data_IF_378098142780
#
_entry.id   IF_378098142780
#
_cell.length_a   1.000
_cell.length_b   1.000
_cell.length_c   1.000
_cell.angle_alpha   90.00
_cell.angle_beta   90.00
_cell.angle_gamma   90.00
#
_symmetry.space_group_name_H-M   'P 1'
#
loop_
_entity.id
_entity.type
_entity.pdbx_description
1 polymer ?
#
# COMPACT_ATOMS: atom_id res chain seq x y z
N UNK A 1 8.11 14.47 23.17
CA UNK A 1 8.86 13.35 23.37
C UNK A 1 9.78 13.08 22.26
N UNK A 2 10.95 13.27 22.78
CA UNK A 2 12.51 12.98 21.97
C UNK A 2 12.43 11.42 21.38
N UNK A 3 11.54 10.40 22.34
CA UNK A 3 11.95 8.77 22.35
C UNK A 3 10.60 8.84 21.28
N UNK A 4 9.65 9.03 21.36
CA UNK A 4 8.45 8.84 20.60
C UNK A 4 8.62 9.49 19.43
N UNK A 5 9.22 10.52 19.47
CA UNK A 5 9.97 11.70 18.02
C UNK A 5 10.90 10.46 17.24
N UNK A 6 11.60 9.99 17.66
CA UNK A 6 12.68 9.10 17.41
C UNK A 6 11.90 7.56 16.64
N UNK A 7 11.10 6.92 17.33
CA UNK A 7 10.22 6.05 17.07
C UNK A 7 9.23 6.15 16.17
N UNK A 8 8.61 7.35 15.73
CA UNK A 8 8.21 7.56 14.71
C UNK A 8 8.47 8.06 13.37
N UNK A 9 9.36 8.27 13.25
CA UNK A 9 10.52 8.64 11.98
C UNK A 9 10.69 7.20 11.89
N UNK A 10 11.60 6.29 12.73
CA UNK A 10 12.02 5.03 12.43
C UNK A 10 11.09 4.39 11.82
N UNK A 11 9.71 4.25 12.11
CA UNK A 11 8.26 3.77 11.67
C UNK A 11 8.19 3.72 10.47
N UNK A 12 8.02 5.83 10.28
CA UNK A 12 7.79 6.08 8.64
C UNK A 12 8.74 5.17 7.78
N UNK A 13 9.82 5.08 8.65
CA UNK A 13 11.24 5.47 6.96
C UNK A 13 10.81 3.59 6.44
N UNK A 14 10.17 2.29 7.59
CA UNK A 14 10.50 1.51 7.39
C UNK A 14 9.27 1.06 6.92
N UNK A 15 7.90 1.82 6.72
CA UNK A 15 6.55 1.53 6.04
C UNK A 15 6.99 2.23 4.48
N UNK A 16 8.02 3.32 4.54
CA UNK A 16 8.10 3.64 3.32
C UNK A 16 8.90 3.74 2.51
N UNK A 17 9.86 2.32 2.95
CA UNK A 17 10.82 1.24 2.31
C UNK A 17 9.64 0.34 1.73
N UNK A 18 9.16 0.06 2.55
CA UNK A 18 8.31 -1.73 2.17
C UNK A 18 7.35 -1.07 0.88
N UNK A 19 6.55 0.61 1.39
CA UNK A 19 5.65 1.00 0.47
C UNK A 19 6.09 1.31 -1.19
N UNK A 20 7.99 1.72 -1.28
CA UNK A 20 8.07 2.08 -2.63
C UNK A 20 8.48 0.96 -3.00
N UNK A 21 8.94 -0.70 -2.61
CA UNK A 21 9.14 -1.57 -3.43
C UNK A 21 7.95 -2.46 -3.67
N UNK A 22 6.46 -2.33 -2.36
CA UNK A 22 5.68 -3.01 -2.78
C UNK A 22 4.86 -2.19 -4.32
N UNK A 23 4.40 -0.91 -4.00
CA UNK A 23 4.45 0.05 -5.32
C UNK A 23 5.11 -0.37 -6.92
N UNK A 24 6.46 -0.63 -6.69
CA UNK A 24 6.67 -1.22 -8.07
C UNK A 24 6.58 -2.35 -8.41
N UNK A 25 6.30 -2.95 -7.58
CA UNK A 25 6.04 -4.63 -7.89
C UNK A 25 4.33 -4.54 -8.14
N UNK A 26 3.32 -3.43 -7.91
CA UNK A 26 2.17 -3.83 -8.13
C UNK A 26 2.33 -2.97 -9.28
N UNK A 27 3.08 -2.18 -9.54
CA UNK A 27 2.78 -1.46 -10.78
C UNK A 27 3.47 -1.58 -11.92
N UNK A 28 4.21 -2.71 -11.52
CA UNK A 28 5.21 -3.49 -12.66
C UNK A 28 6.20 -2.30 -13.13
N UNK A 29 6.54 -1.63 -12.21
CA UNK A 29 7.24 -0.26 -12.34
C UNK A 29 7.20 0.88 -12.04
N UNK A 30 7.68 2.10 -12.13
CA UNK A 30 6.97 3.12 -11.55
C UNK A 30 7.96 3.41 -10.43
N UNK A 31 7.40 4.11 -9.44
CA UNK A 31 7.75 5.11 -8.29
C UNK A 31 7.09 5.90 -7.80
N UNK A 32 7.49 5.19 -6.17
CA UNK A 32 5.99 6.14 -5.21
C UNK A 32 6.96 6.14 -3.93
N UNK A 33 6.48 6.77 -3.44
CA UNK A 33 7.10 7.40 -1.38
C UNK A 33 6.21 7.95 -0.55
N UNK A 34 6.00 8.05 0.38
CA UNK A 34 5.90 8.42 1.29
C UNK A 34 6.49 9.88 1.90
N UNK A 35 5.75 11.10 2.23
CA UNK A 35 6.28 12.58 2.88
C UNK A 35 5.69 12.98 3.74
N UNK A 36 6.78 13.45 5.08
CA UNK A 36 5.88 14.26 5.84
C UNK A 36 5.32 15.27 5.43
N UNK A 37 3.85 15.75 5.58
CA UNK A 37 4.29 17.29 5.51
C UNK A 37 4.13 18.23 6.27
N UNK A 38 5.36 19.28 6.02
CA UNK A 38 5.28 20.14 6.82
C UNK A 38 5.00 20.63 8.31
N UNK A 39 5.51 20.16 9.32
CA UNK A 39 5.09 20.58 10.67
C UNK A 39 6.14 20.66 11.12
N UNK A 40 6.87 21.15 12.46
CA UNK A 40 7.76 21.43 13.70
C UNK A 40 7.60 20.34 14.41
N UNK A 41 6.55 20.54 14.56
CA UNK A 41 6.28 18.64 15.31
C UNK A 41 5.59 17.44 14.53
N UNK A 42 6.55 16.67 14.18
CA UNK A 42 6.30 15.19 13.51
C UNK A 42 5.23 14.75 14.40
N UNK A 43 4.93 14.72 15.58
CA UNK A 43 3.44 14.12 15.95
C UNK A 43 2.26 14.50 15.66
N UNK A 44 2.34 15.75 14.51
CA UNK A 44 1.24 16.65 14.18
C UNK A 44 1.08 16.58 12.46
N UNK A 45 3.06 15.94 12.41
CA UNK A 45 2.23 15.79 10.80
C UNK A 45 1.65 15.46 10.00
N UNK A 46 1.18 15.83 8.89
CA UNK A 46 0.60 14.96 7.86
C UNK A 46 1.15 13.85 7.11
N UNK A 47 0.83 12.74 6.37
CA UNK A 47 1.58 11.87 5.95
C UNK A 47 0.89 12.09 4.21
N UNK A 48 1.28 12.39 3.26
CA UNK A 48 1.27 12.40 1.70
C UNK A 48 1.69 11.30 1.06
N UNK A 49 1.32 10.69 0.08
CA UNK A 49 1.69 9.77 -0.84
C UNK A 49 1.61 10.28 -2.29
N UNK A 50 2.77 10.38 -2.56
CA UNK A 50 3.41 10.61 -3.98
C UNK A 50 3.61 9.66 -4.96
N UNK A 51 3.20 10.10 -6.24
CA UNK A 51 3.43 8.22 -7.07
C UNK A 51 3.58 8.53 -7.92
N UNK A 52 4.34 8.01 -8.56
CA UNK A 52 4.65 7.76 -10.77
C UNK A 52 4.53 6.69 -11.08
N UNK A 53 3.29 6.06 -11.15
CA UNK A 53 2.84 5.15 -12.19
C UNK A 53 3.64 5.39 -13.26
N UNK A 54 3.93 3.86 -14.41
CA UNK A 54 4.45 3.81 -15.32
C UNK A 54 3.84 4.70 -16.49
N UNK A 55 4.78 5.92 -17.01
CA UNK A 55 4.72 6.61 -18.34
C UNK A 55 3.91 7.77 -17.90
N UNK A 56 3.79 8.14 -16.51
CA UNK A 56 3.09 8.79 -15.90
C UNK A 56 4.03 10.20 -15.21
N UNK A 57 3.92 11.10 -14.95
CA UNK A 57 4.42 12.44 -13.95
C UNK A 57 4.28 11.97 -12.39
N UNK A 58 4.99 12.30 -11.41
CA UNK A 58 4.75 12.46 -9.98
C UNK A 58 3.56 13.20 -9.49
N UNK A 59 2.71 12.61 -8.79
CA UNK A 59 1.85 13.20 -8.20
C UNK A 59 1.69 13.00 -6.77
N UNK A 60 0.87 13.55 -6.31
CA UNK A 60 -0.12 12.93 -5.52
C UNK A 60 -1.04 12.09 -5.75
N UNK A 61 -1.55 11.44 -4.58
CA UNK A 61 -2.56 10.88 -4.39
C UNK A 61 -3.89 10.85 -5.14
N UNK A 62 -4.40 11.82 -4.80
CA UNK A 62 -5.42 12.42 -5.41
C UNK A 62 -5.73 12.99 -6.80
N UNK A 63 -4.75 12.79 -7.25
CA UNK A 63 -4.60 13.22 -8.91
C UNK A 63 -4.09 12.29 -9.71
N UNK A 64 -4.19 10.75 -9.12
CA UNK A 64 -4.18 9.30 -9.78
C UNK A 64 -5.97 8.93 -9.99
N UNK A 65 -5.58 8.38 -11.11
CA UNK A 65 -7.12 7.35 -11.29
C UNK A 65 -7.32 6.78 -10.70
N UNK A 66 -8.96 6.18 -10.48
CA UNK A 66 -9.48 5.75 -9.40
C UNK A 66 -8.81 4.44 -9.01
N UNK A 67 -9.01 3.80 -10.04
CA UNK A 67 -7.90 2.12 -10.33
C UNK A 67 -6.30 2.01 -9.33
N UNK A 68 -5.98 3.43 -9.76
CA UNK A 68 -4.30 3.97 -9.26
C UNK A 68 -4.34 3.84 -7.72
N UNK A 69 -5.36 5.18 -7.36
CA UNK A 69 -5.33 5.29 -6.47
C UNK A 69 -5.93 4.15 -4.95
N UNK A 70 -6.79 3.54 -5.26
CA UNK A 70 -6.68 1.39 -5.21
C UNK A 70 -5.67 1.07 -4.96
N UNK A 71 -5.28 0.86 -5.93
CA UNK A 71 -3.97 -0.30 -6.19
C UNK A 71 -2.83 0.78 -5.12
N UNK A 72 -2.12 2.07 -4.91
CA UNK A 72 -1.77 2.49 -4.06
C UNK A 72 -1.95 2.33 -2.60
N UNK A 73 -3.32 2.51 -2.26
CA UNK A 73 -3.89 2.45 -0.86
C UNK A 73 -3.61 1.08 -0.53
N UNK A 74 -3.80 -0.17 -1.10
CA UNK A 74 -3.06 -1.62 -1.11
C UNK A 74 -1.68 -1.87 -0.75
N UNK A 75 -0.73 -0.89 -1.70
CA UNK A 75 0.43 -1.55 -1.22
C UNK A 75 0.94 -0.30 0.05
N UNK A 76 0.32 0.73 0.24
CA UNK A 76 0.27 1.05 1.99
C UNK A 76 0.00 0.42 2.72
N UNK A 77 -1.21 -0.46 2.70
CA UNK A 77 -1.82 -1.15 3.32
C UNK A 77 -0.86 -2.21 4.26
N UNK A 78 -0.42 -2.78 3.03
CA UNK A 78 0.45 -4.04 2.95
C UNK A 78 1.99 -3.71 3.24
N UNK A 79 2.45 -2.42 2.96
CA UNK A 79 3.36 -2.06 3.33
C UNK A 79 3.84 -1.78 5.17
N UNK A 80 2.30 -1.11 6.31
CA UNK A 80 2.34 -1.46 7.35
C UNK A 80 2.17 -2.64 7.66
N UNK A 81 1.51 -4.16 7.35
CA UNK A 81 1.65 -5.15 7.84
C UNK A 81 3.36 -6.01 7.24
N UNK A 82 3.66 -5.32 6.46
CA UNK A 82 5.54 -5.81 6.69
C UNK A 82 5.86 -5.18 7.82
N UNK A 83 5.57 -3.89 8.19
CA UNK A 83 6.38 -3.46 9.46
C UNK A 83 5.94 -4.13 10.57
N UNK A 84 4.47 -3.98 11.04
CA UNK A 84 3.54 -4.68 11.77
C UNK A 84 3.05 -6.46 11.53
N UNK A 85 3.27 -6.80 11.46
CA UNK A 85 2.33 -8.38 11.16
C UNK A 85 1.16 -8.52 12.12
N UNK A 86 0.23 -8.52 11.32
CA UNK A 86 -0.82 -9.02 12.35
C UNK A 86 -1.08 -10.38 12.16
N UNK A 87 -1.95 -11.64 13.01
CA UNK A 87 -2.10 -12.55 12.89
C UNK A 87 -3.46 -12.79 11.82
N UNK A 88 -4.13 -11.53 11.53
CA UNK A 88 -5.74 -11.50 10.87
C UNK A 88 -5.39 -10.10 10.16
N UNK A 89 -5.63 -10.03 8.74
CA UNK A 89 -6.08 -9.43 7.82
C UNK A 89 -7.44 -9.31 7.60
N UNK A 90 -8.13 -8.51 7.18
CA UNK A 90 -9.74 -8.35 6.80
C UNK A 90 -9.75 -7.34 5.66
N UNK A 91 -9.58 -7.97 4.78
CA UNK A 91 -9.96 -6.67 3.04
C UNK A 91 -11.04 -7.17 2.85
N UNK A 92 -11.98 -5.66 2.85
CA UNK A 92 -13.12 -6.10 2.40
C UNK A 92 -13.80 -5.06 1.06
N UNK A 93 -13.90 -5.55 0.16
CA UNK A 93 -14.17 -5.35 -1.51
C UNK A 93 -13.05 -4.33 -1.98
N UNK A 94 -11.78 -4.33 -1.22
CA UNK A 94 -10.46 -3.50 -1.44
C UNK A 94 -10.60 -3.68 -3.34
N UNK A 95 -10.71 -4.09 -3.40
CA UNK A 95 -10.85 -4.49 -5.61
C UNK A 95 -11.56 -3.94 -5.94
N UNK A 96 -12.89 -3.77 -5.53
CA UNK A 96 -14.00 -3.39 -6.38
C UNK A 96 -13.71 -2.02 -7.41
N UNK A 97 -12.70 -0.90 -6.96
CA UNK A 97 -12.27 -0.12 -7.91
C UNK A 97 -11.41 -0.60 -8.79
N UNK A 98 -10.97 -1.95 -8.63
CA UNK A 98 -9.71 -2.12 -9.93
C UNK A 98 -10.42 -2.37 -11.51
N UNK A 99 -9.57 -2.29 -12.29
CA UNK A 99 -9.84 -3.67 -13.28
C UNK A 99 -9.36 -4.35 -13.16
N UNK A 100 -9.66 -5.25 -14.27
CA UNK A 100 -9.24 -7.04 -14.03
C UNK A 100 -7.95 -7.27 -14.78
N UNK A 101 -6.67 -6.19 -14.79
CA UNK A 101 -5.30 -6.59 -14.88
C UNK A 101 -4.89 -5.70 -13.41
N UNK A 102 -5.87 -4.66 -12.89
CA UNK A 102 -5.22 -4.48 -11.40
C UNK A 102 -5.42 -5.06 -10.66
N UNK A 103 -6.97 -6.45 -11.01
CA UNK A 103 -7.39 -7.33 -9.68
C UNK A 103 -5.92 -8.86 -9.79
N UNK A 104 -5.44 -8.85 -10.80
CA UNK A 104 -4.92 -9.38 -11.24
C UNK A 104 -3.41 -9.59 -10.23
N UNK A 105 -2.79 -8.47 -10.51
CA UNK A 105 -1.64 -7.79 -9.59
C UNK A 105 -2.13 -7.91 -8.38
N UNK A 106 -3.19 -7.29 -7.48
CA UNK A 106 -3.83 -7.88 -6.52
C UNK A 106 -3.65 -9.06 -6.04
N UNK A 107 -4.36 -9.97 -6.63
CA UNK A 107 -4.25 -11.17 -6.01
C UNK A 107 -2.84 -11.88 -6.02
N UNK A 108 -1.92 -11.72 -7.33
CA UNK A 108 -0.64 -11.63 -7.21
C UNK A 108 -0.04 -10.85 -5.85
N UNK A 109 -0.37 -10.13 -5.88
CA UNK A 109 0.42 -9.50 -4.14
C UNK A 109 0.05 -10.59 -3.11
N UNK A 110 -1.70 -10.83 -2.92
CA UNK A 110 -1.88 -11.63 -1.99
C UNK A 110 -1.22 -12.45 -1.45
N UNK A 111 -0.98 -13.29 -2.94
CA UNK A 111 -0.16 -14.64 -2.76
C UNK A 111 0.85 -14.28 -2.33
N UNK A 112 1.62 -13.76 -2.70
CA UNK A 112 3.32 -13.10 -2.00
C UNK A 112 3.41 -13.00 -0.78
N UNK A 113 2.35 -12.57 -0.19
CA UNK A 113 2.06 -11.78 1.34
C UNK A 113 1.73 -12.90 2.24
N UNK A 114 1.05 -14.14 1.76
CA UNK A 114 0.78 -15.20 2.45
C UNK A 114 1.88 -16.10 2.42
N UNK A 115 2.79 -15.67 1.69
CA UNK A 115 3.85 -16.67 1.07
C UNK A 115 4.99 -16.06 2.34
N UNK A 116 5.71 -14.60 2.73
CA UNK A 116 6.27 -14.16 3.36
C UNK A 116 5.98 -13.71 4.61
N UNK A 117 4.76 -13.87 4.73
CA UNK A 117 4.10 -13.73 6.42
C UNK A 117 3.36 -14.43 7.18
N UNK A 118 3.05 -14.64 8.16
CA UNK A 118 1.98 -15.79 8.99
C UNK A 118 0.91 -15.28 8.75
N UNK A 119 0.37 -14.02 8.47
CA UNK A 119 -0.71 -13.32 8.44
C UNK A 119 -1.79 -13.96 7.55
N UNK A 120 -2.88 -14.39 8.16
CA UNK A 120 -4.14 -14.58 7.47
C UNK A 120 -5.13 -13.50 6.97
N UNK A 121 -5.14 -13.74 5.48
CA UNK A 121 -6.16 -12.88 4.86
C UNK A 121 -7.77 -13.34 4.60
N UNK A 122 -9.12 -12.40 5.03
CA UNK A 122 -9.94 -12.69 4.88
C UNK A 122 -10.59 -11.78 3.98
N UNK A 123 -10.98 -11.61 2.98
CA UNK A 123 -11.02 -11.25 1.95
C UNK A 123 -12.67 -11.11 1.09
N UNK A 124 -13.26 -10.04 1.19
CA UNK A 124 -14.90 -10.12 1.36
C UNK A 124 -14.69 -9.47 -0.14
N UNK A 125 -15.52 -10.26 -1.40
CA UNK A 125 -14.99 -9.69 -2.62
C UNK A 125 -16.53 -10.26 -3.38
N UNK A 126 -16.44 -8.92 -4.36
CA UNK A 126 -18.29 -9.63 -5.56
C UNK A 126 -16.76 -9.97 -6.69
N UNK A 127 -15.77 -10.13 -6.78
CA UNK A 127 -15.23 -9.88 -8.13
C UNK A 127 -14.22 -11.23 -8.59
N UNK A 128 -15.14 -11.56 -9.87
CA UNK A 128 -15.05 -13.17 -10.02
C UNK A 128 -14.04 -13.65 -10.10
N UNK A 129 -12.87 -12.95 -10.75
CA UNK A 129 -11.20 -12.62 -10.84
C UNK A 129 -10.85 -13.34 -9.31
N UNK A 130 -11.36 -12.67 -8.35
CA UNK A 130 -10.61 -12.43 -7.31
C UNK A 130 -11.34 -14.05 -6.75
N UNK A 131 -12.28 -14.24 -6.55
CA UNK A 131 -12.82 -15.23 -5.79
C UNK A 131 -12.33 -16.41 -6.49
N UNK A 132 -12.07 -16.78 -8.21
CA UNK A 132 -11.32 -18.04 -8.50
C UNK A 132 -10.26 -18.05 -7.88
N UNK A 133 -9.18 -17.14 -7.87
CA UNK A 133 -7.45 -16.97 -7.58
C UNK A 133 -7.71 -17.50 -5.79
N UNK A 134 -8.62 -17.21 -4.86
CA UNK A 134 -8.16 -17.49 -3.88
C UNK A 134 -9.00 -18.54 -3.25
#
# INVERSE_FOLDING_TARGET
NREGRVRLLAAFEAVDRHFRSLFTTLFDGGQAHLALIDSDDPLEAGLEIMAQPPGKKLSSLSLLSGGEQALTAVALIFALFLTRPSPICVLDEVDAPLDDANVERFCDLLVRMTAETDTRYLIVTHNAVTMSRM
#
